data_IF_600876947463
#
_entry.id   IF_600876947463
#
_cell.length_a   1.000
_cell.length_b   1.000
_cell.length_c   1.000
_cell.angle_alpha   90.00
_cell.angle_beta   90.00
_cell.angle_gamma   90.00
#
_symmetry.space_group_name_H-M   'P 1'
#
loop_
_entity.id
_entity.type
_entity.pdbx_description
1 polymer ?
#
# COMPACT_ATOMS: atom_id res chain seq x y z
N UNK A 1 -5.36 25.61 -28.60
CA UNK A 1 -4.40 25.57 -26.84
C UNK A 1 -5.48 25.73 -26.09
N UNK A 2 -6.09 24.31 -26.09
CA UNK A 2 -7.03 24.26 -24.85
C UNK A 2 -6.16 23.77 -23.45
N UNK A 3 -6.10 24.11 -22.05
CA UNK A 3 -5.60 23.97 -20.91
C UNK A 3 -7.11 23.05 -20.45
N UNK A 4 -6.95 21.88 -20.18
CA UNK A 4 -8.06 21.22 -19.80
C UNK A 4 -7.46 20.86 -18.49
N UNK A 5 -8.25 21.42 -17.22
CA UNK A 5 -7.93 21.17 -15.83
C UNK A 5 -8.85 20.20 -15.38
N UNK A 6 -8.37 18.99 -14.56
CA UNK A 6 -8.89 18.14 -14.01
C UNK A 6 -9.89 17.99 -13.24
N UNK A 7 -10.69 19.17 -13.15
CA UNK A 7 -12.40 19.52 -12.69
C UNK A 7 -12.85 19.03 -13.97
N UNK A 8 -13.35 18.66 -15.28
CA UNK A 8 -13.80 18.53 -16.36
C UNK A 8 -14.16 17.14 -16.45
N UNK A 9 -13.13 16.17 -15.66
CA UNK A 9 -13.63 14.67 -15.91
C UNK A 9 -14.37 14.11 -15.30
N UNK A 10 -15.19 14.81 -14.52
CA UNK A 10 -16.19 14.21 -13.76
C UNK A 10 -17.55 14.04 -13.86
N UNK A 11 -17.91 14.65 -15.33
CA UNK A 11 -19.45 15.48 -15.72
C UNK A 11 -20.17 14.53 -16.53
N UNK A 12 -19.27 13.08 -17.11
CA UNK A 12 -20.47 12.34 -17.80
C UNK A 12 -19.72 10.87 -17.41
N UNK A 13 -20.90 9.95 -17.42
CA UNK A 13 -21.06 8.84 -17.18
C UNK A 13 -22.13 7.93 -15.99
N UNK A 14 -23.15 7.89 -15.89
CA UNK A 14 -24.14 7.06 -15.29
C UNK A 14 -24.08 6.16 -15.81
N UNK A 15 -24.63 4.82 -16.04
CA UNK A 15 -25.16 3.98 -16.01
C UNK A 15 -24.49 2.16 -15.16
N UNK A 16 -25.03 2.02 -13.97
CA UNK A 16 -25.34 1.19 -14.04
C UNK A 16 -24.21 -0.18 -13.57
N UNK A 17 -23.71 0.35 -12.22
CA UNK A 17 -23.24 -0.50 -11.81
C UNK A 17 -23.08 -0.60 -9.82
N UNK A 18 -23.95 -1.07 -9.38
CA UNK A 18 -24.20 -1.41 -7.99
C UNK A 18 -22.54 -1.40 -7.00
N UNK A 19 -22.11 0.24 -7.20
CA UNK A 19 -21.28 0.23 -6.44
C UNK A 19 -21.77 -0.08 -4.60
N UNK A 20 -21.04 -1.45 -4.11
CA UNK A 20 -21.67 -1.55 -2.90
C UNK A 20 -20.83 0.27 -2.39
N UNK A 21 -21.57 0.84 -2.35
CA UNK A 21 -21.00 2.36 -1.08
C UNK A 21 -20.70 1.70 0.23
N UNK A 22 -19.58 2.04 0.35
CA UNK A 22 -19.27 1.52 2.30
C UNK A 22 -19.00 2.94 2.59
N UNK A 23 -20.39 2.83 3.34
CA UNK A 23 -20.44 3.95 4.39
C UNK A 23 -19.23 4.57 5.15
N UNK A 24 -18.85 5.84 4.68
CA UNK A 24 -17.81 6.60 5.03
C UNK A 24 -18.62 7.12 6.14
N UNK A 25 -18.41 6.37 7.62
CA UNK A 25 -18.92 6.61 8.81
C UNK A 25 -18.05 7.27 9.38
N UNK A 26 -17.95 8.87 8.83
CA UNK A 26 -17.20 9.12 9.96
C UNK A 26 -17.03 9.01 11.32
N UNK A 27 -15.57 8.98 11.61
CA UNK A 27 -14.78 9.62 12.92
C UNK A 27 -14.25 9.65 12.42
N UNK A 28 -13.15 10.72 12.69
CA UNK A 28 -11.83 11.01 12.29
C UNK A 28 -10.87 9.72 13.30
N UNK A 29 -10.67 8.68 13.34
CA UNK A 29 -9.99 8.11 14.26
C UNK A 29 -8.56 7.37 13.31
N UNK A 30 -7.98 9.04 13.58
CA UNK A 30 -6.38 8.72 13.42
C UNK A 30 -6.20 7.60 12.79
N UNK A 31 -5.96 6.16 11.54
CA UNK A 31 -5.36 5.02 11.92
C UNK A 31 -4.49 4.66 12.38
N UNK A 32 -3.61 5.52 12.86
CA UNK A 32 -2.03 5.31 13.16
C UNK A 32 -2.29 4.94 14.98
N UNK A 33 -3.76 5.32 15.23
CA UNK A 33 -3.47 4.75 16.32
C UNK A 33 -4.29 3.19 16.90
N UNK A 34 -4.49 2.71 15.42
CA UNK A 34 -4.49 1.51 15.54
C UNK A 34 -3.43 0.30 15.59
N UNK A 35 -3.41 -0.49 16.17
CA UNK A 35 -2.44 -2.17 16.38
C UNK A 35 -2.46 -2.77 14.91
N UNK A 36 -1.49 -2.65 14.74
CA UNK A 36 -1.93 -4.22 13.54
C UNK A 36 -2.89 -4.98 13.84
N UNK A 37 -3.07 -5.50 15.01
CA UNK A 37 -4.51 -6.75 14.96
C UNK A 37 -5.46 -5.50 14.70
N UNK A 38 -5.68 -4.74 15.67
CA UNK A 38 -6.80 -3.53 14.98
C UNK A 38 -7.24 -3.35 13.65
N UNK A 39 -6.42 -3.02 12.66
CA UNK A 39 -6.14 -2.52 11.29
C UNK A 39 -6.92 -4.17 10.52
N UNK A 40 -6.01 -5.24 10.74
CA UNK A 40 -6.30 -6.78 10.56
C UNK A 40 -7.48 -6.93 10.34
N UNK A 41 -8.32 -6.64 11.60
CA UNK A 41 -9.43 -7.04 12.12
C UNK A 41 -10.67 -6.16 11.01
N UNK A 42 -10.26 -4.45 11.15
CA UNK A 42 -10.82 -4.17 10.50
C UNK A 42 -11.50 -4.42 8.77
N UNK A 43 -9.72 -4.47 8.23
CA UNK A 43 -9.59 -4.87 6.80
C UNK A 43 -10.65 -6.40 6.78
N UNK A 44 -10.47 -7.26 7.08
CA UNK A 44 -11.35 -8.56 7.15
C UNK A 44 -12.92 -7.87 7.33
N UNK A 45 -13.08 -7.19 8.12
CA UNK A 45 -14.71 -7.04 8.48
C UNK A 45 -14.93 -6.05 6.86
N UNK A 46 -14.22 -5.56 6.15
CA UNK A 46 -14.30 -4.60 5.10
C UNK A 46 -14.67 -3.41 5.68
N UNK A 47 -14.29 -2.76 6.92
CA UNK A 47 -14.37 -1.91 7.76
C UNK A 47 -13.16 -0.78 7.36
N UNK A 48 -12.25 -1.46 6.97
CA UNK A 48 -10.95 -0.32 6.45
C UNK A 48 -10.25 -1.30 4.89
N UNK A 49 -10.04 0.20 3.57
CA UNK A 49 -9.60 -0.83 2.56
C UNK A 49 -8.39 -0.81 3.07
N UNK A 50 -7.96 -1.99 2.21
CA UNK A 50 -6.20 -2.01 2.10
C UNK A 50 -5.71 -0.92 0.80
N UNK A 51 -6.50 -0.52 -0.01
CA UNK A 51 -6.11 0.66 -0.70
C UNK A 51 -5.98 1.80 0.01
N UNK A 52 -6.78 1.95 0.52
CA UNK A 52 -6.68 3.92 1.34
C UNK A 52 -6.03 3.75 2.50
N UNK A 53 -5.95 2.37 3.12
CA UNK A 53 -4.67 2.16 4.21
C UNK A 53 -3.30 2.65 3.32
N UNK A 54 -2.99 2.21 2.18
CA UNK A 54 -1.91 2.33 1.70
C UNK A 54 -1.75 3.48 1.46
N UNK A 55 -2.79 4.33 0.84
CA UNK A 55 -2.88 5.65 0.15
C UNK A 55 -2.67 6.41 1.56
N UNK A 56 -2.68 6.27 2.54
CA UNK A 56 -2.24 7.28 3.58
C UNK A 56 -1.10 6.83 3.91
N UNK A 57 -0.74 6.09 4.65
CA UNK A 57 0.60 6.07 4.22
C UNK A 57 1.74 6.13 3.25
N UNK A 58 1.60 6.32 2.30
CA UNK A 58 2.28 6.67 1.38
C UNK A 58 2.50 8.31 1.70
N UNK A 59 0.91 8.72 1.52
CA UNK A 59 0.96 10.41 1.79
C UNK A 59 1.35 10.43 3.34
N UNK A 60 1.70 10.08 4.32
CA UNK A 60 2.77 9.83 5.29
C UNK A 60 3.94 10.13 4.98
N UNK A 61 4.78 9.46 4.13
CA UNK A 61 5.97 9.12 4.08
C UNK A 61 6.48 10.69 3.32
N UNK A 62 5.34 11.12 1.64
CA UNK A 62 5.75 12.14 1.72
C UNK A 62 6.10 13.38 2.00
N UNK A 63 5.04 13.54 3.13
CA UNK A 63 5.35 14.67 4.22
C UNK A 63 5.99 14.56 5.09
N UNK A 64 6.16 13.24 5.33
CA UNK A 64 7.78 13.46 6.82
C UNK A 64 8.77 13.10 6.52
N UNK A 65 9.06 12.25 5.30
CA UNK A 65 10.29 11.98 5.04
C UNK A 65 11.62 12.80 4.36
N UNK A 66 10.78 14.17 3.71
CA UNK A 66 12.13 14.70 3.48
C UNK A 66 12.73 15.51 4.74
N UNK A 67 12.47 15.33 6.02
CA UNK A 67 13.32 15.91 7.71
C UNK A 67 13.54 14.36 7.76
N UNK A 68 12.95 13.30 7.57
CA UNK A 68 13.30 12.22 8.74
C UNK A 68 14.49 11.15 7.32
N UNK A 69 14.12 11.23 6.78
CA UNK A 69 15.73 10.84 5.59
C UNK A 69 15.45 9.16 6.28
N UNK A 70 14.14 8.39 6.48
CA UNK A 70 13.99 7.31 7.08
C UNK A 70 13.81 6.13 5.78
N UNK A 71 13.44 6.72 4.48
CA UNK A 71 13.25 5.75 3.26
C UNK A 71 14.32 5.81 1.98
N UNK A 72 15.20 4.99 2.30
CA UNK A 72 15.74 5.17 0.86
C UNK A 72 15.14 4.72 -0.80
N UNK A 73 14.17 3.86 -0.46
CA UNK A 73 13.39 3.50 -1.86
C UNK A 73 12.13 3.76 -1.39
N UNK A 74 10.70 3.97 -1.84
CA UNK A 74 9.45 4.05 -1.93
C UNK A 74 9.21 3.60 -3.50
N UNK A 75 8.21 2.37 -2.97
CA UNK A 75 7.59 1.51 -3.77
C UNK A 75 6.51 1.72 -4.36
N UNK A 76 5.79 3.08 -4.08
CA UNK A 76 4.72 3.37 -3.96
C UNK A 76 3.46 3.01 -5.08
N UNK A 77 3.68 2.51 -6.34
CA UNK A 77 3.26 2.04 -7.57
C UNK A 77 2.69 1.01 -7.17
N UNK A 78 3.82 0.39 -6.79
CA UNK A 78 3.02 -1.30 -6.59
C UNK A 78 2.73 -1.99 -5.31
N UNK A 79 2.88 -1.00 -4.61
CA UNK A 79 2.28 -0.75 -2.79
C UNK A 79 0.51 -0.43 -3.04
N UNK A 80 0.69 0.18 -4.02
CA UNK A 80 -0.84 0.56 -4.57
C UNK A 80 -1.36 -0.35 -5.31
N UNK A 81 -0.98 -1.06 -6.66
CA UNK A 81 -1.16 -2.22 -7.16
C UNK A 81 -1.51 -3.49 -6.24
N UNK A 82 -0.77 -3.59 -5.03
CA UNK A 82 -0.54 -4.90 -4.47
C UNK A 82 -2.00 -4.20 -3.51
N UNK A 83 -2.01 -3.21 -3.11
CA UNK A 83 -3.20 -3.34 -2.46
C UNK A 83 -4.56 -3.07 -2.91
N UNK A 84 -4.86 -2.80 -3.88
CA UNK A 84 -5.99 -2.63 -4.62
C UNK A 84 -6.12 -4.61 -5.01
N UNK A 85 -5.13 -5.28 -5.41
CA UNK A 85 -5.62 -6.75 -5.54
C UNK A 85 -5.99 -7.93 -4.73
N UNK A 86 -5.08 -6.86 -3.33
CA UNK A 86 -5.99 -7.50 -1.96
C UNK A 86 -6.90 -7.69 -1.25
N UNK A 87 -7.44 -5.92 -1.82
CA UNK A 87 -8.83 -5.69 -1.61
C UNK A 87 -9.82 -6.56 -2.59
N UNK A 88 -9.36 -6.63 -3.64
CA UNK A 88 -10.50 -7.16 -4.66
C UNK A 88 -10.70 -8.34 -4.59
N UNK A 89 -9.35 -9.48 -3.57
CA UNK A 89 -9.21 -11.05 -3.43
C UNK A 89 -10.53 -10.72 -1.99
N UNK A 90 -10.43 -9.73 -1.33
CA UNK A 90 -11.15 -9.58 -0.02
C UNK A 90 -13.05 -9.51 -0.50
N UNK A 91 -13.32 -8.72 -1.19
CA UNK A 91 -14.28 -8.57 -1.85
C UNK A 91 -14.90 -10.57 -2.51
N UNK A 92 -13.94 -11.19 -2.91
CA UNK A 92 -14.43 -12.34 -3.52
C UNK A 92 -14.19 -13.10 -2.24
N UNK A 93 -14.22 -12.78 -1.35
CA UNK A 93 -14.24 -13.82 0.11
C UNK A 93 -12.64 -14.35 0.10
N UNK A 94 -11.71 -14.02 -0.53
CA UNK A 94 -10.43 -14.38 0.16
C UNK A 94 -9.83 -13.90 1.25
N UNK A 95 -9.73 -14.58 1.84
CA UNK A 95 -8.81 -14.29 3.50
C UNK A 95 -7.30 -14.87 3.44
N UNK A 96 -6.84 -14.50 3.60
CA UNK A 96 -5.43 -14.96 3.73
C UNK A 96 -4.50 -15.18 5.30
N UNK A 97 -5.36 -14.37 5.81
CA UNK A 97 -4.78 -14.29 7.05
C UNK A 97 -3.93 -12.81 8.28
N UNK A 98 -3.78 -12.63 8.83
CA UNK A 98 -3.20 -11.13 9.55
C UNK A 98 -2.66 -10.32 8.94
N UNK A 99 -2.19 -10.47 8.28
CA UNK A 99 -1.33 -9.32 7.63
C UNK A 99 -2.00 -9.74 6.11
N UNK A 100 -2.54 -9.46 5.92
CA UNK A 100 -3.77 -9.32 3.92
C UNK A 100 -3.74 -7.95 4.02
N UNK A 101 -3.50 -7.10 3.27
CA UNK A 101 -4.21 -6.26 2.57
C UNK A 101 -3.15 -4.81 3.48
N UNK A 102 -2.14 -5.05 4.83
CA UNK A 102 -1.29 -4.45 5.17
C UNK A 102 -0.24 -4.34 4.77
N UNK A 103 -0.27 -2.69 4.72
CA UNK A 103 1.36 -2.52 3.88
C UNK A 103 2.66 -2.29 4.75
N UNK A 104 3.86 -2.99 4.84
CA UNK A 104 5.22 -3.17 5.58
C UNK A 104 5.90 -2.56 4.53
N UNK A 105 7.18 -1.83 5.87
CA UNK A 105 8.17 -1.03 5.22
C UNK A 105 9.11 -2.61 5.49
N UNK A 106 9.87 -2.44 4.83
CA UNK A 106 11.50 -3.68 4.43
C UNK A 106 12.46 -2.73 4.50
N UNK A 107 13.66 -3.23 6.32
CA UNK A 107 14.99 -2.99 5.84
C UNK A 107 15.74 -2.84 4.32
N UNK A 108 16.23 -1.78 4.25
CA UNK A 108 17.47 -1.38 2.71
C UNK A 108 17.94 -2.29 3.13
N UNK A 109 18.40 -3.54 3.42
CA UNK A 109 19.22 -4.88 3.45
C UNK A 109 18.54 -5.81 3.20
N UNK A 110 17.39 -5.78 2.88
CA UNK A 110 16.01 -7.33 2.65
C UNK A 110 16.10 -7.44 1.25
N UNK A 111 16.46 -7.76 0.68
CA UNK A 111 16.84 -7.87 -1.03
C UNK A 111 14.97 -8.28 -1.83
N UNK A 112 14.63 -7.28 -2.29
CA UNK A 112 13.55 -6.96 -2.77
C UNK A 112 13.79 -6.90 -4.35
N UNK A 113 13.17 -8.48 -4.93
CA UNK A 113 13.55 -8.37 -6.74
C UNK A 113 12.72 -7.13 -7.21
N UNK A 114 13.33 -7.06 -7.68
CA UNK A 114 13.55 -5.63 -9.13
C UNK A 114 12.92 -4.49 -8.45
N UNK A 115 13.56 -4.26 -6.97
CA UNK A 115 13.84 -3.13 -6.41
C UNK A 115 15.16 -2.53 -6.32
N UNK A 116 15.71 -0.71 -6.08
CA UNK A 116 16.55 -1.08 -5.42
C UNK A 116 16.87 -1.62 -3.87
N UNK A 117 17.96 -1.70 -3.34
CA UNK A 117 18.69 -2.34 -2.43
C UNK A 117 19.51 -2.05 -2.11
N UNK A 118 20.09 -1.10 -1.52
CA UNK A 118 21.61 -0.39 -1.27
C UNK A 118 22.17 -0.81 0.09
N UNK A 119 21.46 -1.03 0.43
CA UNK A 119 22.24 -1.51 2.01
C UNK A 119 22.67 -0.38 2.74
N UNK A 120 22.34 0.86 1.85
CA UNK A 120 22.86 2.19 2.43
C UNK A 120 24.40 2.30 2.21
N UNK A 121 24.91 1.21 1.55
CA UNK A 121 26.28 1.68 1.13
C UNK A 121 26.70 2.30 -0.95
N UNK A 122 27.26 2.93 -0.64
CA UNK A 122 28.32 3.18 -2.40
C UNK A 122 28.43 1.84 -2.91
N UNK A 123 29.28 1.02 -2.25
CA UNK A 123 29.03 -0.10 -3.10
C UNK A 123 28.07 -1.01 -3.63
N UNK A 124 26.91 -0.48 -3.08
CA UNK A 124 25.66 -0.92 -3.73
C UNK A 124 24.64 0.06 -3.79
N UNK A 125 25.13 0.85 -4.56
CA UNK A 125 23.68 2.18 -4.77
C UNK A 125 23.07 2.06 -5.94
N UNK A 126 23.67 1.12 -6.91
CA UNK A 126 23.02 1.06 -8.19
C UNK A 126 22.29 -0.92 -8.20
N UNK A 127 22.37 -1.33 -6.82
CA UNK A 127 22.04 -3.02 -6.87
C UNK A 127 20.88 -3.30 -7.11
N UNK A 128 19.88 -4.18 -7.78
CA UNK A 128 18.72 -4.03 -7.57
C UNK A 128 18.96 -6.07 -8.17
N UNK A 129 18.14 -6.56 -6.90
CA UNK A 129 18.34 -7.85 -6.50
C UNK A 129 17.33 -8.35 -7.63
N UNK A 130 18.08 -9.79 -8.22
CA UNK A 130 16.60 -10.54 -9.02
C UNK A 130 15.54 -11.35 -8.33
N UNK A 131 15.91 -11.71 -7.27
CA UNK A 131 15.48 -12.95 -6.66
C UNK A 131 14.76 -11.82 -5.00
N UNK A 132 13.34 -12.07 -4.49
CA UNK A 132 13.11 -11.67 -3.22
C UNK A 132 14.35 -12.73 -1.76
N UNK A 133 14.72 -11.94 -1.39
CA UNK A 133 14.38 -12.57 0.33
C UNK A 133 13.97 -13.70 0.88
N UNK A 134 14.14 -14.97 1.26
CA UNK A 134 13.32 -15.53 1.95
C UNK A 134 11.89 -14.85 2.60
N UNK A 135 12.26 -13.79 3.81
CA UNK A 135 11.15 -13.34 4.54
C UNK A 135 10.37 -12.52 3.08
N UNK A 136 11.29 -11.96 2.41
CA UNK A 136 10.35 -11.02 1.63
C UNK A 136 9.28 -12.35 1.06
N UNK A 137 9.47 -13.35 0.29
CA UNK A 137 8.72 -14.73 -0.44
C UNK A 137 8.02 -14.98 0.75
N UNK A 138 8.16 -15.33 1.87
CA UNK A 138 7.03 -15.97 3.32
C UNK A 138 6.04 -14.48 3.34
N UNK A 139 6.18 -13.13 2.96
CA UNK A 139 5.36 -11.74 3.64
C UNK A 139 4.48 -12.26 2.29
N UNK A 140 4.76 -12.40 0.79
CA UNK A 140 4.25 -12.15 0.02
C UNK A 140 3.34 -13.59 -0.09
N UNK A 141 3.75 -14.35 0.01
CA UNK A 141 2.90 -16.00 0.27
C UNK A 141 1.91 -15.63 1.09
N UNK A 142 1.76 -14.53 2.66
CA UNK A 142 0.91 -14.31 3.63
C UNK A 142 0.19 -12.70 3.23
N UNK A 143 0.66 -12.08 2.20
CA UNK A 143 -0.06 -11.29 1.60
C UNK A 143 -0.08 -10.15 2.28
N UNK A 144 1.26 -9.59 2.49
CA UNK A 144 1.19 -7.94 2.60
C UNK A 144 1.11 -7.00 1.12
N UNK A 145 0.95 -5.71 1.23
CA UNK A 145 1.05 -5.00 0.27
C UNK A 145 3.01 -4.56 1.05
N UNK A 146 4.02 -4.95 -0.04
CA UNK A 146 5.38 -4.04 -0.02
C UNK A 146 5.11 -2.69 0.06
N UNK A 147 5.81 -1.72 0.94
CA UNK A 147 5.17 -0.41 0.26
C UNK A 147 6.73 0.60 0.13
N UNK A 148 7.84 -0.14 0.86
CA UNK A 148 9.37 -0.06 0.86
C UNK A 148 9.92 -0.66 1.78
#
# INVERSE_FOLDING_TARGET
MFRNTRREFLAMGIAGAAAAVFPVLGASRNPFSLTLRQASERIRRGELSPLALTEYYLDRIDVHDPQLNAYITVMGEAALAAAGRLEAELQNGGWRGPLHGIPIALKDNIDTAGFLTSAASEVFSDRVPAEDAEVVRRLKKRRCGAAG
#
